data_IF_282796179123
#
_entry.id   IF_282796179123
#
_cell.length_a   1.000
_cell.length_b   1.000
_cell.length_c   1.000
_cell.angle_alpha   90.00
_cell.angle_beta   90.00
_cell.angle_gamma   90.00
#
_symmetry.space_group_name_H-M   'P 1'
#
loop_
_entity.id
_entity.type
_entity.pdbx_description
1 polymer ?
#
# COMPACT_ATOMS: atom_id res chain seq x y z
N UNK A 1 49.04 -48.92 -25.63
CA UNK A 1 48.22 -50.20 -26.20
C UNK A 1 48.64 -50.77 -24.19
N UNK A 2 47.49 -50.87 -23.67
CA UNK A 2 47.54 -51.94 -22.37
C UNK A 2 47.97 -50.93 -21.43
N UNK A 3 47.63 -51.03 -20.38
CA UNK A 3 47.14 -52.22 -19.59
C UNK A 3 45.62 -51.69 -18.63
N UNK A 4 44.64 -52.46 -18.42
CA UNK A 4 43.50 -52.46 -17.65
C UNK A 4 44.31 -53.38 -16.04
N UNK A 5 43.69 -52.70 -15.06
CA UNK A 5 43.05 -54.07 -14.19
C UNK A 5 41.94 -53.12 -12.74
N UNK A 6 40.84 -53.69 -12.24
CA UNK A 6 39.75 -53.17 -11.88
C UNK A 6 39.88 -53.79 -10.60
N UNK A 7 38.38 -53.27 -9.59
CA UNK A 7 38.04 -54.20 -8.54
C UNK A 7 38.17 -53.15 -7.86
N UNK A 8 37.74 -52.99 -6.59
CA UNK A 8 35.89 -53.33 -6.01
C UNK A 8 36.06 -52.15 -4.90
N UNK A 9 34.65 -51.29 -4.41
CA UNK A 9 33.43 -52.27 -3.72
C UNK A 9 33.50 -51.97 -2.45
N UNK A 10 31.99 -52.04 -2.07
CA UNK A 10 31.81 -51.84 -0.43
C UNK A 10 31.65 -50.63 0.07
N UNK A 11 30.10 -50.17 0.00
CA UNK A 11 29.00 -50.41 1.04
C UNK A 11 29.38 -49.59 2.35
N UNK A 12 28.19 -48.49 2.76
CA UNK A 12 27.98 -47.92 3.34
C UNK A 12 26.97 -46.78 3.59
N UNK A 13 25.65 -47.63 3.44
CA UNK A 13 24.67 -47.05 4.60
C UNK A 13 24.35 -48.02 5.18
N UNK A 14 23.49 -47.49 6.32
CA UNK A 14 22.42 -47.47 6.89
C UNK A 14 21.75 -45.97 6.76
N UNK A 15 20.05 -46.27 6.89
CA UNK A 15 19.25 -45.43 7.43
C UNK A 15 18.78 -45.26 8.71
N UNK A 16 18.64 -44.20 9.41
CA UNK A 16 17.78 -43.58 10.42
C UNK A 16 18.12 -42.13 11.09
N UNK A 17 17.04 -41.29 10.96
CA UNK A 17 15.80 -41.45 11.44
C UNK A 17 14.73 -40.53 10.58
N UNK A 18 13.61 -40.92 10.34
CA UNK A 18 12.25 -40.13 10.25
C UNK A 18 11.52 -40.52 11.17
N UNK A 19 11.18 -39.00 12.33
CA UNK A 19 10.29 -39.42 12.89
C UNK A 19 9.69 -38.03 13.79
N UNK A 20 9.61 -37.59 13.56
CA UNK A 20 7.63 -36.43 14.15
C UNK A 20 8.23 -35.52 15.45
N UNK A 21 7.47 -34.25 15.04
CA UNK A 21 7.18 -33.32 15.68
C UNK A 21 7.01 -33.51 17.11
N UNK A 22 7.18 -32.45 17.75
CA UNK A 22 5.36 -31.75 18.12
C UNK A 22 6.31 -29.81 18.18
N UNK A 23 5.96 -29.00 17.12
CA UNK A 23 5.67 -27.73 17.41
C UNK A 23 4.95 -27.28 18.34
N UNK A 24 5.25 -26.99 19.01
CA UNK A 24 4.65 -26.21 20.47
C UNK A 24 3.44 -24.72 20.18
N UNK A 25 2.10 -25.50 19.66
CA UNK A 25 1.16 -24.98 19.35
C UNK A 25 0.65 -23.34 20.22
N UNK A 26 1.51 -22.30 20.55
CA UNK A 26 1.16 -21.74 21.45
C UNK A 26 -0.35 -20.66 20.76
N UNK A 27 -1.60 -20.91 21.83
CA UNK A 27 -2.69 -20.74 21.95
C UNK A 27 -3.05 -19.13 22.39
N UNK A 28 -2.95 -18.33 21.37
CA UNK A 28 -3.76 -17.08 21.92
C UNK A 28 -4.42 -16.76 22.64
N UNK A 29 -4.51 -16.84 24.15
CA UNK A 29 -5.49 -16.18 25.45
C UNK A 29 -6.09 -15.42 25.43
N UNK A 30 -7.35 -15.74 25.57
CA UNK A 30 -8.76 -15.26 25.61
C UNK A 30 -8.54 -14.04 26.34
N UNK A 31 -8.49 -13.08 26.35
CA UNK A 31 -8.84 -12.30 27.09
C UNK A 31 -9.93 -11.36 27.40
N UNK A 32 -10.74 -12.22 28.18
CA UNK A 32 -12.20 -11.25 28.52
C UNK A 32 -12.40 -10.12 29.47
N UNK A 33 -12.46 -9.18 28.37
CA UNK A 33 -13.02 -7.89 28.37
C UNK A 33 -13.88 -7.67 29.66
N UNK A 34 -13.81 -8.10 31.01
CA UNK A 34 -14.65 -7.99 31.96
C UNK A 34 -14.97 -6.33 31.98
N UNK A 35 -15.95 -5.78 31.72
CA UNK A 35 -16.98 -4.86 32.78
C UNK A 35 -16.30 -3.05 32.49
N UNK A 36 -17.00 -2.66 32.08
CA UNK A 36 -17.20 -1.16 31.64
C UNK A 36 -18.49 -1.26 31.28
N UNK A 37 -19.76 -1.77 32.65
CA UNK A 37 -21.19 -1.06 32.67
C UNK A 37 -21.01 0.47 33.40
N UNK A 38 -20.64 1.39 32.48
CA UNK A 38 -20.75 3.02 33.19
C UNK A 38 -22.32 3.43 32.57
N UNK A 39 -22.97 3.62 34.07
CA UNK A 39 -24.72 3.60 34.15
C UNK A 39 -24.48 5.70 33.05
N UNK A 40 -25.16 5.57 32.37
CA UNK A 40 -25.50 7.40 32.15
C UNK A 40 -26.87 6.86 32.63
N UNK A 41 -27.45 7.31 33.63
CA UNK A 41 -28.82 8.02 33.99
C UNK A 41 -28.60 9.35 33.85
N UNK A 42 -29.41 9.90 33.31
CA UNK A 42 -29.72 11.29 33.59
C UNK A 42 -31.16 11.31 32.60
N UNK A 43 -32.14 11.31 33.41
CA UNK A 43 -32.92 12.40 34.56
C UNK A 43 -33.79 13.17 34.11
N UNK A 44 -34.62 12.47 33.72
CA UNK A 44 -36.28 13.39 33.66
C UNK A 44 -36.14 14.02 34.54
N UNK A 45 -36.43 15.38 34.18
CA UNK A 45 -37.25 16.33 35.44
C UNK A 45 -38.17 17.11 34.23
N UNK A 46 -39.93 17.15 34.53
CA UNK A 46 -41.20 17.28 34.08
C UNK A 46 -41.27 18.40 35.27
N UNK A 47 -41.01 19.77 34.79
CA UNK A 47 -42.33 20.63 35.85
C UNK A 47 -42.79 21.64 34.80
N UNK A 48 -44.29 21.69 34.72
CA UNK A 48 -44.76 22.19 33.52
C UNK A 48 -45.08 23.48 34.29
N UNK A 49 -45.79 24.14 33.00
CA UNK A 49 -46.60 25.58 33.16
C UNK A 49 -47.30 25.30 31.68
N UNK A 50 -48.71 25.32 31.92
CA UNK A 50 -49.83 25.02 31.20
C UNK A 50 -50.02 26.65 30.52
N UNK A 51 -49.74 26.65 28.93
CA UNK A 51 -50.50 27.48 27.94
C UNK A 51 -50.67 27.00 27.00
N UNK A 52 -51.82 26.75 26.82
CA UNK A 52 -52.61 25.99 25.48
C UNK A 52 -51.46 26.73 24.28
N UNK A 53 -50.90 25.57 23.57
CA UNK A 53 -50.59 26.22 21.31
C UNK A 53 -50.92 24.60 20.91
N UNK A 54 -51.16 24.71 19.61
CA UNK A 54 -51.98 23.91 19.24
C UNK A 54 -50.67 22.72 18.93
N UNK A 55 -50.86 21.61 18.82
CA UNK A 55 -50.30 20.43 19.10
C UNK A 55 -49.85 19.80 17.54
N UNK A 56 -48.77 20.78 16.91
CA UNK A 56 -48.78 20.18 15.83
C UNK A 56 -47.42 21.17 15.21
N UNK A 57 -46.17 21.68 15.56
CA UNK A 57 -45.29 22.10 14.55
C UNK A 57 -43.88 21.83 15.42
N UNK A 58 -43.41 20.76 16.06
CA UNK A 58 -41.77 20.66 16.63
C UNK A 58 -41.56 19.28 16.38
N UNK A 59 -41.54 18.92 15.14
CA UNK A 59 -40.58 18.10 14.74
C UNK A 59 -40.01 18.04 13.11
N UNK A 60 -39.34 18.46 12.70
CA UNK A 60 -38.05 18.10 12.03
C UNK A 60 -37.47 19.35 12.09
N UNK A 61 -36.53 19.56 12.86
CA UNK A 61 -34.99 20.17 12.83
C UNK A 61 -34.77 18.46 11.78
N UNK A 62 -34.23 19.20 10.21
CA UNK A 62 -34.28 18.54 9.29
C UNK A 62 -32.70 18.69 9.78
N UNK A 63 -31.52 18.16 10.22
CA UNK A 63 -30.41 18.52 10.09
C UNK A 63 -29.89 18.30 8.44
N UNK A 64 -29.66 18.65 7.53
CA UNK A 64 -29.48 19.01 6.13
C UNK A 64 -27.96 19.02 6.12
N UNK A 65 -27.42 17.56 6.86
CA UNK A 65 -26.19 17.26 6.43
C UNK A 65 -26.20 16.50 4.94
N UNK A 66 -25.49 17.60 4.25
CA UNK A 66 -25.99 17.46 2.45
C UNK A 66 -25.89 15.89 2.34
N UNK A 67 -27.06 14.77 2.01
CA UNK A 67 -26.73 13.71 1.41
C UNK A 67 -27.06 13.77 0.17
N UNK A 68 -25.49 13.65 -0.78
CA UNK A 68 -25.85 13.47 -1.96
C UNK A 68 -26.54 12.46 -1.96
N UNK A 69 -27.57 12.63 -3.39
CA UNK A 69 -28.44 11.22 -3.90
C UNK A 69 -27.83 9.93 -4.13
N UNK A 70 -28.24 8.91 -3.63
CA UNK A 70 -27.32 7.54 -3.76
C UNK A 70 -27.15 7.41 -5.35
N UNK A 71 -28.00 8.09 -5.82
CA UNK A 71 -27.33 8.55 -8.02
C UNK A 71 -25.89 9.06 -7.81
N UNK A 72 -25.73 9.72 -7.58
CA UNK A 72 -24.47 10.58 -6.79
C UNK A 72 -23.62 10.34 -6.60
N UNK A 73 -23.71 9.58 -5.25
CA UNK A 73 -22.60 8.82 -4.56
C UNK A 73 -22.76 7.40 -5.80
N UNK A 74 -23.23 7.02 -5.78
CA UNK A 74 -22.67 5.73 -6.86
C UNK A 74 -22.17 6.42 -8.21
N UNK A 75 -22.63 7.53 -8.82
CA UNK A 75 -21.47 7.72 -10.03
C UNK A 75 -19.95 8.55 -9.72
N UNK A 76 -20.00 8.89 -8.52
CA UNK A 76 -18.92 9.58 -8.25
C UNK A 76 -18.23 7.76 -7.12
N UNK A 77 -18.68 7.07 -7.02
CA UNK A 77 -17.76 5.75 -6.45
C UNK A 77 -17.34 5.08 -7.91
N UNK A 78 -18.17 4.98 -9.15
CA UNK A 78 -17.73 4.89 -10.20
C UNK A 78 -16.96 5.32 -10.80
N UNK A 79 -16.63 6.82 -11.22
CA UNK A 79 -15.60 7.93 -11.51
C UNK A 79 -14.36 7.22 -10.91
N UNK A 80 -14.51 7.21 -9.57
CA UNK A 80 -13.26 6.96 -8.73
C UNK A 80 -12.37 5.27 -8.88
N UNK A 81 -13.05 4.81 -9.43
CA UNK A 81 -13.14 3.03 -10.00
C UNK A 81 -12.48 3.26 -11.55
N UNK A 82 -12.64 4.50 -12.28
CA UNK A 82 -12.02 4.88 -13.55
C UNK A 82 -10.66 4.92 -13.17
N UNK A 83 -9.72 4.38 -13.74
CA UNK A 83 -8.22 4.83 -13.67
C UNK A 83 -8.31 6.00 -15.12
N UNK A 84 -8.24 7.53 -15.04
CA UNK A 84 -8.03 8.69 -15.16
C UNK A 84 -6.29 8.91 -15.28
N UNK A 85 -5.66 9.00 -16.59
CA UNK A 85 -4.50 9.26 -17.03
C UNK A 85 -3.96 10.50 -16.44
N UNK A 86 -5.16 11.73 -16.50
CA UNK A 86 -4.95 12.72 -16.08
C UNK A 86 -4.66 13.26 -14.41
N UNK A 87 -4.68 11.94 -13.60
CA UNK A 87 -5.08 11.94 -12.35
C UNK A 87 -3.55 11.80 -11.43
N UNK A 88 -2.58 10.97 -12.87
CA UNK A 88 -1.47 10.44 -12.37
C UNK A 88 -0.63 12.20 -12.52
N UNK A 89 -0.65 12.51 -14.00
CA UNK A 89 -0.32 13.54 -14.14
C UNK A 89 -0.46 14.98 -13.34
N UNK A 90 -1.27 15.20 -12.84
CA UNK A 90 -1.79 15.30 -11.64
C UNK A 90 -0.73 15.63 -10.17
N UNK A 91 -0.79 14.26 -10.13
CA UNK A 91 0.40 14.03 -8.67
C UNK A 91 1.95 14.03 -9.04
N UNK A 92 2.20 14.20 -10.61
CA UNK A 92 3.46 14.23 -10.73
C UNK A 92 3.68 15.70 -10.67
N UNK A 93 3.14 16.85 -11.83
CA UNK A 93 2.86 18.00 -11.73
C UNK A 93 2.69 18.56 -10.08
N UNK A 94 1.95 18.31 -9.55
CA UNK A 94 2.38 18.76 -7.90
C UNK A 94 3.03 18.06 -7.03
N UNK A 95 3.78 16.91 -7.18
CA UNK A 95 5.21 16.62 -6.83
C UNK A 95 6.15 17.40 -7.10
N UNK A 96 6.27 17.36 -8.55
CA UNK A 96 7.83 18.44 -9.11
C UNK A 96 7.49 19.75 -9.06
N UNK A 97 6.44 20.31 -8.89
CA UNK A 97 6.06 21.64 -8.85
C UNK A 97 6.75 22.70 -9.47
N UNK A 98 6.90 22.52 -10.48
CA UNK A 98 7.73 23.54 -11.74
C UNK A 98 9.15 23.54 -11.59
N UNK A 99 9.68 22.03 -11.18
CA UNK A 99 11.10 21.84 -11.25
C UNK A 99 11.07 20.73 -12.65
N UNK A 100 12.42 20.82 -13.09
CA UNK A 100 12.55 19.49 -14.01
C UNK A 100 13.40 18.08 -13.47
N UNK A 101 12.43 16.70 -13.40
CA UNK A 101 13.20 15.73 -12.96
C UNK A 101 14.17 15.12 -13.56
N UNK A 102 15.07 14.21 -12.60
CA UNK A 102 16.00 13.86 -13.21
C UNK A 102 16.04 12.05 -13.30
N UNK A 103 16.45 11.75 -14.49
CA UNK A 103 16.01 10.01 -14.74
C UNK A 103 17.04 9.70 -13.90
N UNK A 104 18.71 10.52 -13.83
CA UNK A 104 19.54 9.51 -13.15
C UNK A 104 19.42 9.68 -11.37
N UNK A 105 19.96 8.60 -10.65
CA UNK A 105 20.65 8.71 -9.80
C UNK A 105 18.91 8.00 -8.35
N UNK A 106 18.15 7.21 -9.07
CA UNK A 106 16.64 6.73 -8.51
C UNK A 106 16.77 5.26 -9.49
N UNK A 107 16.73 4.46 -8.86
CA UNK A 107 16.84 2.73 -9.23
C UNK A 107 15.55 2.02 -8.62
N UNK A 108 14.89 1.98 -9.99
CA UNK A 108 13.51 1.52 -9.95
C UNK A 108 13.47 0.14 -10.08
N UNK A 109 13.79 -1.41 -9.52
CA UNK A 109 13.46 -2.36 -9.79
C UNK A 109 12.27 -3.56 -9.48
N UNK A 110 11.31 -3.41 -10.62
CA UNK A 110 10.42 -4.02 -10.81
C UNK A 110 10.17 -5.32 -11.98
N UNK A 111 10.04 -6.51 -11.97
CA UNK A 111 9.73 -7.63 -12.82
C UNK A 111 8.99 -6.92 -14.18
N UNK A 112 9.48 -7.32 -15.28
CA UNK A 112 8.83 -6.86 -16.52
C UNK A 112 7.27 -7.20 -16.37
N UNK A 113 7.81 -8.69 -16.11
CA UNK A 113 6.03 -9.47 -16.44
C UNK A 113 5.94 -10.01 -14.50
N UNK A 114 4.62 -9.95 -14.01
CA UNK A 114 4.25 -9.59 -12.68
C UNK A 114 2.98 -10.78 -12.96
N UNK A 115 3.57 -12.04 -12.39
CA UNK A 115 2.69 -13.28 -12.23
C UNK A 115 1.60 -13.16 -11.46
N UNK A 116 1.45 -12.21 -10.47
CA UNK A 116 0.42 -12.08 -9.30
C UNK A 116 0.25 -10.71 -9.20
N UNK A 117 -1.06 -10.11 -10.21
CA UNK A 117 -1.40 -8.54 -9.62
C UNK A 117 -1.61 -8.16 -8.58
N UNK A 118 -1.99 -9.32 -7.72
CA UNK A 118 -2.14 -8.65 -6.03
C UNK A 118 -1.29 -8.35 -5.49
N UNK A 119 -0.12 -8.42 -5.46
CA UNK A 119 1.26 -8.75 -4.63
C UNK A 119 2.49 -8.33 -5.59
N UNK A 120 2.61 -6.97 -6.35
CA UNK A 120 3.66 -6.65 -7.46
C UNK A 120 4.90 -6.30 -6.49
N UNK A 121 6.11 -6.80 -6.24
CA UNK A 121 6.98 -6.55 -6.00
C UNK A 121 7.95 -5.60 -6.47
N UNK A 122 7.66 -4.27 -5.52
CA UNK A 122 8.13 -2.93 -6.66
C UNK A 122 9.56 -2.75 -5.40
N UNK A 123 10.91 -2.23 -5.58
CA UNK A 123 11.82 -1.74 -4.96
C UNK A 123 12.33 -0.74 -5.52
N UNK A 124 12.28 0.47 -5.20
CA UNK A 124 13.18 1.81 -5.09
C UNK A 124 14.32 2.02 -4.55
N UNK A 125 15.57 2.30 -5.00
CA UNK A 125 16.58 2.58 -4.33
C UNK A 125 17.28 4.31 -4.68
N UNK A 126 17.40 4.64 -4.11
CA UNK A 126 17.76 6.10 -4.37
C UNK A 126 19.50 6.08 -4.72
N UNK A 127 20.73 6.54 -5.38
CA UNK A 127 21.70 6.22 -5.21
C UNK A 127 22.94 6.54 -4.23
N UNK A 128 23.38 5.34 -3.09
CA UNK A 128 23.72 6.01 -2.14
C UNK A 128 24.88 6.53 -2.00
N UNK A 129 25.52 7.30 -3.12
CA UNK A 129 26.47 8.37 -3.77
C UNK A 129 25.99 9.91 -3.54
N UNK A 130 24.64 9.90 -3.67
CA UNK A 130 23.23 11.24 -3.39
C UNK A 130 23.18 11.30 -1.94
N UNK A 131 23.32 10.34 -1.14
CA UNK A 131 23.03 10.52 0.05
C UNK A 131 24.59 10.44 1.09
N UNK A 132 23.88 12.01 1.69
CA UNK A 132 25.25 12.57 2.56
C UNK A 132 24.45 13.19 3.58
N UNK A 133 25.33 13.59 5.00
CA UNK A 133 24.54 14.24 6.00
C UNK A 133 23.94 15.50 5.73
N UNK A 134 24.15 16.11 4.82
CA UNK A 134 23.93 17.67 4.37
C UNK A 134 22.59 17.35 2.98
N UNK A 135 22.66 15.81 2.07
CA UNK A 135 21.91 15.84 1.19
C UNK A 135 21.19 14.61 1.32
N UNK A 136 19.79 14.61 1.77
CA UNK A 136 18.91 12.85 1.82
C UNK A 136 17.87 13.15 0.99
N UNK A 137 17.30 12.07 0.81
CA UNK A 137 15.96 11.95 0.58
C UNK A 137 14.98 12.43 1.47
N UNK A 138 14.17 13.67 1.39
CA UNK A 138 12.88 13.66 2.05
C UNK A 138 11.60 12.96 1.73
N UNK A 139 11.10 13.12 0.74
CA UNK A 139 9.97 11.80 0.60
C UNK A 139 10.21 11.17 -1.04
N UNK A 140 9.80 10.00 -0.97
CA UNK A 140 9.86 9.26 -2.23
C UNK A 140 7.88 8.39 -2.37
N UNK A 141 7.50 8.98 -3.38
CA UNK A 141 6.14 8.14 -3.84
C UNK A 141 6.40 7.02 -4.76
N UNK A 142 5.41 6.46 -5.49
CA UNK A 142 5.42 5.14 -6.25
C UNK A 142 4.11 5.42 -6.84
N UNK A 143 3.84 5.55 -7.99
CA UNK A 143 2.66 6.08 -8.70
C UNK A 143 2.22 4.42 -9.88
N UNK A 144 1.12 4.54 -9.88
CA UNK A 144 0.68 2.83 -10.87
C UNK A 144 -0.24 3.80 -11.67
N UNK A 145 0.23 4.07 -12.86
CA UNK A 145 -0.48 5.07 -14.13
C UNK A 145 -1.97 4.94 -14.57
N UNK A 146 -2.26 3.59 -14.29
CA UNK A 146 -3.24 2.71 -14.89
C UNK A 146 -4.19 2.37 -13.30
N UNK A 147 -4.08 2.55 -12.50
CA UNK A 147 -4.98 2.12 -11.04
C UNK A 147 -5.86 3.84 -10.96
N UNK A 148 -7.06 2.98 -10.23
CA UNK A 148 -8.24 3.71 -9.87
C UNK A 148 -7.24 4.78 -9.08
N UNK A 149 -6.55 4.50 -7.83
CA UNK A 149 -5.70 4.97 -6.66
C UNK A 149 -4.27 5.08 -7.34
N UNK A 150 -4.24 6.54 -8.44
CA UNK A 150 -2.53 6.39 -8.83
C UNK A 150 -1.45 5.98 -7.62
N UNK A 151 -1.23 7.00 -6.93
CA UNK A 151 -0.66 7.25 -5.15
C UNK A 151 -0.87 5.54 -4.63
N UNK A 152 0.58 4.56 -5.34
CA UNK A 152 0.69 3.42 -4.54
C UNK A 152 0.75 3.63 -3.07
N UNK A 153 1.84 4.29 -3.21
CA UNK A 153 3.09 4.73 -1.57
C UNK A 153 3.23 5.72 -1.74
N UNK A 154 3.98 6.51 -0.42
CA UNK A 154 4.56 7.99 -0.36
C UNK A 154 5.35 7.73 1.38
N UNK A 155 6.05 7.83 1.08
CA UNK A 155 7.33 7.60 1.91
C UNK A 155 8.22 8.78 2.67
N UNK A 156 8.03 8.99 3.81
CA UNK A 156 9.30 10.27 4.27
C UNK A 156 10.67 9.26 4.87
N UNK A 157 11.88 9.91 4.42
CA UNK A 157 12.70 9.43 5.17
C UNK A 157 13.24 10.66 6.17
N UNK A 158 14.57 10.37 6.71
CA UNK A 158 14.93 10.95 7.94
C UNK A 158 16.62 11.31 7.55
N UNK A 159 17.34 12.00 7.67
CA UNK A 159 18.91 12.39 7.75
C UNK A 159 19.10 11.32 8.39
N UNK A 160 18.72 10.42 9.35
CA UNK A 160 19.07 9.46 10.27
C UNK A 160 18.79 7.87 9.53
N UNK A 161 18.01 8.14 8.76
CA UNK A 161 18.20 6.24 7.90
C UNK A 161 19.16 6.20 7.54
N UNK A 162 20.36 7.07 6.55
CA UNK A 162 21.87 6.79 6.14
C UNK A 162 21.04 6.35 4.93
N UNK A 163 20.33 5.49 4.35
CA UNK A 163 19.69 4.95 2.81
C UNK A 163 18.24 5.33 2.82
N UNK A 164 18.30 5.57 1.24
CA UNK A 164 17.03 6.06 1.15
C UNK A 164 16.20 4.70 0.31
N UNK A 165 15.84 3.64 0.73
CA UNK A 165 15.39 2.23 -0.11
C UNK A 165 14.08 1.92 0.75
N UNK A 166 12.56 1.64 -0.25
CA UNK A 166 11.66 1.36 -0.30
C UNK A 166 11.55 -0.04 -0.86
N UNK A 167 10.74 -1.14 -0.66
CA UNK A 167 10.64 -2.47 -1.11
C UNK A 167 9.16 -2.08 -0.39
N UNK A 168 8.15 -2.63 -1.70
CA UNK A 168 6.84 -2.35 -1.40
C UNK A 168 5.82 -3.76 -2.53
N UNK A 169 4.67 -4.05 -1.69
CA UNK A 169 4.16 -4.98 -2.45
C UNK A 169 2.82 -3.67 -2.96
N UNK A 170 2.65 -4.03 -4.40
CA UNK A 170 1.96 -2.98 -4.71
C UNK A 170 0.76 -3.77 -5.97
N UNK A 171 -0.62 -4.02 -5.42
CA UNK A 171 -1.51 -4.18 -6.10
C UNK A 171 -1.77 -3.73 -8.11
N UNK A 172 -1.75 -3.96 -8.82
CA UNK A 172 -1.85 -3.50 -10.38
C UNK A 172 -2.99 -3.77 -10.92
N UNK A 173 -3.92 -3.14 -11.03
CA UNK A 173 -5.27 -3.24 -11.86
C UNK A 173 -5.29 -3.91 -13.45
N UNK A 174 -4.13 -3.74 -14.21
CA UNK A 174 -4.08 -4.11 -15.55
C UNK A 174 -2.10 -4.01 -15.85
N UNK A 175 -1.78 -4.11 -16.95
CA UNK A 175 -0.25 -3.34 -17.25
C UNK A 175 -0.38 -2.37 -17.68
N UNK A 176 0.63 -1.54 -17.01
CA UNK A 176 1.10 0.22 -17.24
C UNK A 176 2.20 0.09 -16.36
N UNK A 177 2.59 1.13 -16.66
CA UNK A 177 3.95 2.02 -16.17
C UNK A 177 4.05 2.16 -14.41
N UNK A 178 5.53 2.01 -13.86
CA UNK A 178 4.73 2.41 -12.45
C UNK A 178 6.14 3.30 -12.68
N UNK A 179 5.94 4.46 -11.97
CA UNK A 179 6.62 5.44 -11.56
C UNK A 179 7.02 5.51 -10.06
N UNK A 180 7.89 6.14 -10.04
CA UNK A 180 9.16 6.72 -9.15
C UNK A 180 9.29 7.95 -9.14
N UNK A 181 9.24 8.83 -7.78
CA UNK A 181 9.75 9.74 -7.97
C UNK A 181 10.64 9.89 -6.79
N UNK A 182 11.32 10.73 -6.30
CA UNK A 182 12.39 11.08 -5.06
C UNK A 182 12.75 12.57 -5.16
N UNK A 183 12.19 13.08 -4.35
CA UNK A 183 12.07 14.42 -3.72
C UNK A 183 13.32 14.84 -2.64
N UNK A 184 15.02 15.03 -3.12
CA UNK A 184 16.17 15.58 -1.96
C UNK A 184 15.87 16.60 -1.39
N UNK A 185 16.82 16.90 -0.54
CA UNK A 185 16.65 18.08 0.29
C UNK A 185 17.16 19.39 -0.61
N UNK A 186 18.33 19.29 -1.44
CA UNK A 186 18.13 20.16 -1.99
C UNK A 186 17.21 20.39 -2.95
N UNK A 187 16.44 20.00 -2.89
CA UNK A 187 14.98 20.25 -4.31
C UNK A 187 15.00 19.08 -5.45
N UNK A 188 16.13 19.00 -5.65
CA UNK A 188 16.23 17.56 -6.90
C UNK A 188 15.21 16.87 -7.26
N UNK A 189 14.16 16.51 -7.52
CA UNK A 189 13.54 15.59 -8.15
C UNK A 189 14.06 14.45 -9.01
N UNK A 190 14.03 13.33 -8.50
CA UNK A 190 14.59 11.65 -9.35
C UNK A 190 13.23 11.46 -9.82
N UNK A 191 13.38 10.82 -10.61
CA UNK A 191 12.59 10.39 -11.65
C UNK A 191 13.04 8.65 -11.99
N UNK A 192 12.42 7.38 -12.00
CA UNK A 192 12.21 6.30 -12.84
C UNK A 192 11.03 6.01 -13.23
N UNK A 193 10.93 5.48 -14.05
CA UNK A 193 9.80 4.66 -14.82
C UNK A 193 10.40 3.17 -15.19
N UNK A 194 9.05 2.51 -14.96
CA UNK A 194 9.71 1.15 -15.87
C UNK A 194 8.19 0.56 -16.10
N UNK A 195 7.74 -0.19 -17.23
CA UNK A 195 6.65 -0.88 -17.66
C UNK A 195 6.55 -2.26 -17.14
N UNK A 196 5.48 -2.80 -16.43
CA UNK A 196 4.87 -3.77 -16.10
C UNK A 196 4.08 -4.43 -16.61
N UNK A 197 4.15 -5.91 -17.32
CA UNK A 197 2.93 -6.09 -17.98
C UNK A 197 1.97 -7.08 -16.96
N UNK A 198 1.55 -6.92 -16.64
CA UNK A 198 0.56 -8.20 -15.86
C UNK A 198 0.45 -9.61 -16.55
N UNK A 199 0.37 -10.68 -16.02
CA UNK A 199 -0.03 -12.15 -16.19
C UNK A 199 -1.49 -11.94 -16.59
N UNK A 200 -2.66 -11.93 -17.26
CA UNK A 200 -3.70 -12.20 -17.28
C UNK A 200 -3.96 -13.69 -16.34
N UNK A 201 -4.09 -12.87 -15.42
CA UNK A 201 -4.35 -13.65 -13.94
C UNK A 201 -5.26 -14.44 -14.19
N UNK A 202 -4.95 -16.00 -14.33
CA UNK A 202 -5.96 -17.19 -14.87
C UNK A 202 -6.64 -16.92 -13.54
N UNK A 203 -7.94 -16.09 -13.05
CA UNK A 203 -9.53 -16.72 -13.21
C UNK A 203 -10.09 -17.48 -14.44
N UNK A 204 -9.43 -18.68 -14.69
CA UNK A 204 -9.95 -19.79 -15.23
C UNK A 204 -11.56 -19.75 -14.78
N UNK A 205 -12.32 -18.25 -15.69
CA UNK A 205 -13.94 -18.67 -16.01
C UNK A 205 -13.73 -17.59 -16.88
#
# INVERSE_FOLDING_TARGET
MQTLHPLSDMSGRPDADTASSPSLRAQPGTVHDRGRRSLLAAGAVAAGATLALPLRALAQASSTAGVLSPEVLAKRQAEMLLAHPDAVQNVITAFVDGRTPSAKGLLLDVAMLADNPSAVPVRVSVDPSLITESNWCEELIILAEKNPIPLACRMYFTPLAGVAEAAVRVRLARSQAIHALARMKDGQILEARRDVTVAASGCGM
#
